data_IF_600365434949
#
_entry.id   IF_600365434949
#
_cell.length_a   1.000
_cell.length_b   1.000
_cell.length_c   1.000
_cell.angle_alpha   90.00
_cell.angle_beta   90.00
_cell.angle_gamma   90.00
#
_symmetry.space_group_name_H-M   'P 1'
#
loop_
_entity.id
_entity.type
_entity.pdbx_description
1 polymer ?
#
# COMPACT_ATOMS: atom_id res chain seq x y z
N UNK A 1 -20.91 -4.08 -14.47
CA UNK A 1 -20.99 -5.01 -13.66
C UNK A 1 -19.87 -4.44 -12.02
N UNK A 2 -20.36 -4.71 -11.05
CA UNK A 2 -19.75 -4.41 -9.91
C UNK A 2 -18.45 -4.99 -9.49
N UNK A 3 -17.61 -4.04 -8.76
CA UNK A 3 -15.89 -4.72 -8.49
C UNK A 3 -16.16 -3.95 -7.15
N UNK A 4 -15.23 -4.99 -6.55
CA UNK A 4 -15.14 -4.28 -4.72
C UNK A 4 -13.89 -4.40 -4.77
N UNK A 5 -13.37 -3.23 -4.42
CA UNK A 5 -12.22 -2.49 -4.06
C UNK A 5 -12.37 -2.33 -2.53
N UNK A 6 -11.16 -2.34 -1.67
CA UNK A 6 -10.95 -1.63 -0.36
C UNK A 6 -11.07 -2.25 0.71
N UNK A 7 -11.26 -1.84 1.72
CA UNK A 7 -11.24 -2.35 3.39
C UNK A 7 -12.82 -3.21 3.49
N UNK A 8 -12.23 -4.45 4.60
CA UNK A 8 -13.24 -5.19 5.19
C UNK A 8 -13.49 -5.37 6.54
N UNK A 9 -14.30 -5.01 7.46
CA UNK A 9 -13.99 -4.92 8.64
C UNK A 9 -14.08 -6.62 9.42
N UNK A 10 -12.89 -7.35 8.95
CA UNK A 10 -13.18 -8.50 9.45
C UNK A 10 -11.64 -8.56 9.99
N UNK A 11 -11.13 -9.64 10.94
CA UNK A 11 -9.80 -9.76 11.34
C UNK A 11 -9.43 -11.39 11.10
N UNK A 12 -10.35 -11.88 9.89
CA UNK A 12 -10.03 -13.32 9.75
C UNK A 12 -10.23 -13.43 8.13
N UNK A 13 -9.67 -13.95 7.57
CA UNK A 13 -9.86 -13.83 6.17
C UNK A 13 -10.74 -14.78 5.45
N UNK A 14 -11.24 -15.63 6.18
CA UNK A 14 -12.28 -16.48 6.64
C UNK A 14 -14.00 -15.98 6.25
N UNK A 15 -13.55 -15.02 6.89
CA UNK A 15 -15.19 -14.11 7.29
C UNK A 15 -14.84 -12.75 6.09
N UNK A 16 -14.16 -12.69 5.75
CA UNK A 16 -14.02 -11.46 4.21
C UNK A 16 -13.86 -12.41 2.86
N UNK A 17 -14.15 -13.25 2.85
CA UNK A 17 -13.77 -14.38 1.60
C UNK A 17 -15.67 -14.89 1.63
N UNK A 18 -15.97 -15.06 2.64
CA UNK A 18 -17.86 -15.99 2.56
C UNK A 18 -18.77 -15.10 2.71
N UNK A 19 -18.44 -12.97 3.03
CA UNK A 19 -18.94 -11.59 2.60
C UNK A 19 -18.50 -11.55 0.86
N UNK A 20 -17.28 -11.87 0.23
CA UNK A 20 -17.34 -11.76 -0.98
C UNK A 20 -17.86 -12.90 -1.57
N UNK A 21 -17.97 -13.67 -1.32
CA UNK A 21 -18.67 -14.86 -2.27
C UNK A 21 -19.94 -14.72 -2.01
N UNK A 22 -20.57 -14.40 -1.33
CA UNK A 22 -22.16 -14.16 -0.97
C UNK A 22 -22.76 -12.76 -2.21
N UNK A 23 -21.56 -11.80 -1.67
CA UNK A 23 -21.88 -10.60 -2.07
C UNK A 23 -21.68 -10.23 -4.34
N UNK A 24 -20.66 -10.85 -4.38
CA UNK A 24 -20.00 -10.83 -5.78
C UNK A 24 -19.35 -12.21 -6.45
N UNK A 25 -20.34 -13.24 -6.30
CA UNK A 25 -20.01 -14.54 -6.82
C UNK A 25 -19.26 -14.81 -7.81
N UNK A 26 -19.06 -13.63 -9.03
CA UNK A 26 -19.09 -13.69 -10.54
C UNK A 26 -17.74 -12.77 -11.04
N UNK A 27 -17.75 -11.78 -9.51
CA UNK A 27 -16.79 -10.42 -9.98
C UNK A 27 -14.97 -10.67 -9.16
N UNK A 28 -14.54 -9.82 -9.46
CA UNK A 28 -13.33 -9.64 -8.91
C UNK A 28 -13.68 -8.67 -7.97
N UNK A 29 -12.83 -9.26 -6.50
CA UNK A 29 -12.38 -8.61 -5.50
C UNK A 29 -10.93 -8.41 -4.80
N UNK A 30 -10.40 -7.00 -4.44
CA UNK A 30 -9.00 -6.86 -4.02
C UNK A 30 -9.86 -6.66 -2.95
N UNK A 31 -9.80 -7.32 -1.86
CA UNK A 31 -9.90 -6.76 -0.07
C UNK A 31 -8.77 -6.93 0.54
N UNK A 32 -9.09 -5.67 1.45
CA UNK A 32 -7.64 -5.28 2.28
C UNK A 32 -8.38 -5.69 4.10
N UNK A 33 -7.86 -5.84 4.64
CA UNK A 33 -7.66 -6.64 5.57
C UNK A 33 -7.09 -5.61 6.72
N UNK A 34 -7.39 -4.32 6.94
CA UNK A 34 -6.27 -3.89 7.96
C UNK A 34 -6.87 -3.81 9.62
N UNK A 35 -7.92 -4.79 9.69
CA UNK A 35 -7.89 -5.30 12.11
C UNK A 35 -7.54 -6.39 11.41
N UNK A 36 -7.20 -7.10 10.47
CA UNK A 36 -6.28 -8.30 10.17
C UNK A 36 -4.56 -8.13 10.69
N UNK A 37 -3.73 -6.87 9.69
CA UNK A 37 -2.81 -6.57 10.24
C UNK A 37 -2.98 -4.81 9.68
N UNK A 38 -2.11 -4.21 10.06
CA UNK A 38 -1.88 -2.64 10.17
C UNK A 38 -1.40 -2.74 8.26
N UNK A 39 -0.61 -3.65 7.62
CA UNK A 39 0.16 -4.01 6.60
C UNK A 39 -0.56 -4.40 5.82
N UNK A 40 -1.89 -4.76 5.74
CA UNK A 40 -2.65 -4.98 4.79
C UNK A 40 -3.89 -3.50 4.29
N UNK A 41 -3.45 -2.27 5.21
CA UNK A 41 -3.82 -1.00 4.70
C UNK A 41 -3.61 -0.89 3.46
N UNK A 42 -3.78 0.12 2.69
CA UNK A 42 -3.49 0.69 1.39
C UNK A 42 -2.06 1.50 1.62
N UNK A 43 -1.73 1.97 2.55
CA UNK A 43 -0.17 2.80 2.90
C UNK A 43 0.73 2.11 2.62
N UNK A 44 0.83 0.53 3.30
CA UNK A 44 1.46 -0.78 3.23
C UNK A 44 1.53 -1.51 1.93
N UNK A 45 0.51 -1.61 1.17
CA UNK A 45 0.45 -2.27 -0.10
C UNK A 45 0.40 -1.35 -1.36
N UNK A 46 0.19 -0.20 -1.59
CA UNK A 46 0.25 0.67 -2.60
C UNK A 46 1.53 1.73 -2.36
N UNK A 47 2.06 2.18 -1.32
CA UNK A 47 3.56 3.30 -0.74
C UNK A 47 4.57 2.82 -0.52
N UNK A 48 4.74 1.35 -0.55
CA UNK A 48 6.02 0.69 -0.26
C UNK A 48 7.32 1.76 0.08
N UNK A 49 7.48 2.08 -1.60
CA UNK A 49 8.68 2.76 -1.74
C UNK A 49 8.44 3.96 -1.01
N UNK A 50 7.98 4.66 -0.42
CA UNK A 50 7.11 5.98 0.15
C UNK A 50 7.66 6.06 1.75
N UNK A 51 7.49 4.58 2.04
CA UNK A 51 7.72 4.08 3.20
C UNK A 51 8.79 3.73 3.87
N UNK A 52 9.43 2.81 2.77
CA UNK A 52 10.63 2.51 2.60
C UNK A 52 12.08 3.65 2.77
N UNK A 53 11.36 4.68 1.81
CA UNK A 53 12.46 5.28 0.90
C UNK A 53 12.07 6.60 2.98
N UNK A 54 11.14 6.43 3.95
CA UNK A 54 11.12 7.40 4.98
C UNK A 54 10.51 8.55 4.62
N UNK A 55 9.76 8.52 3.56
CA UNK A 55 8.70 9.26 2.94
C UNK A 55 7.48 9.40 4.13
N UNK A 56 7.10 8.55 4.20
CA UNK A 56 6.01 8.08 5.23
C UNK A 56 6.65 7.35 6.61
N UNK A 57 5.68 8.16 7.47
CA UNK A 57 5.93 7.58 8.99
C UNK A 57 4.39 6.63 8.88
N UNK A 58 4.82 5.50 9.41
CA UNK A 58 3.38 4.36 9.86
C UNK A 58 3.57 3.97 11.67
N UNK A 59 4.30 4.71 12.36
CA UNK A 59 4.52 4.67 13.49
C UNK A 59 3.38 4.98 14.23
N UNK A 60 2.35 5.84 13.58
CA UNK A 60 1.41 6.78 14.52
C UNK A 60 -0.12 5.99 14.05
N UNK A 61 -1.05 5.71 14.71
CA UNK A 61 -2.06 5.73 14.54
C UNK A 61 -2.65 5.95 12.94
N UNK A 62 -2.47 7.14 12.39
CA UNK A 62 -2.52 7.60 11.00
C UNK A 62 -1.06 7.93 10.49
N UNK A 63 -0.74 7.22 8.96
CA UNK A 63 0.14 7.66 8.38
C UNK A 63 0.51 9.01 8.32
N UNK A 64 1.74 9.61 7.86
CA UNK A 64 1.80 11.41 7.53
C UNK A 64 3.48 11.20 6.78
N UNK A 65 3.17 12.65 6.04
CA UNK A 65 4.31 12.29 5.75
C UNK A 65 5.72 13.37 6.59
N UNK A 66 6.67 12.46 6.66
CA UNK A 66 7.35 13.47 7.12
C UNK A 66 7.89 14.90 6.65
N UNK A 67 6.97 15.90 6.82
CA UNK A 67 7.98 16.65 5.79
C UNK A 67 8.92 18.07 6.81
N UNK A 68 8.61 17.07 8.06
CA UNK A 68 9.46 18.60 8.75
C UNK A 68 11.02 17.65 9.27
N UNK A 69 11.15 16.37 8.61
CA UNK A 69 12.45 15.69 9.03
C UNK A 69 13.49 16.38 8.09
N UNK A 70 14.60 16.27 9.03
CA UNK A 70 15.78 16.82 8.65
C UNK A 70 16.40 16.02 7.04
N UNK A 71 16.08 15.33 7.02
CA UNK A 71 16.56 13.94 5.70
C UNK A 71 15.03 13.97 5.05
N UNK A 72 14.08 14.91 5.28
CA UNK A 72 12.69 14.91 3.89
C UNK A 72 13.46 15.16 2.58
N UNK A 73 14.66 15.94 2.59
CA UNK A 73 14.85 16.61 1.45
C UNK A 73 15.82 15.50 0.50
N UNK A 74 16.54 14.68 1.25
CA UNK A 74 17.27 13.55 0.53
C UNK A 74 16.23 12.54 0.38
N UNK A 75 15.51 11.92 1.25
CA UNK A 75 14.58 11.05 0.83
C UNK A 75 14.05 11.50 -0.45
N UNK A 76 13.28 12.04 -0.56
CA UNK A 76 12.47 12.57 -1.71
C UNK A 76 13.15 12.83 -3.03
N UNK A 77 14.37 13.20 -2.95
CA UNK A 77 15.40 13.14 -4.10
C UNK A 77 15.32 11.43 -4.54
N UNK A 78 16.34 10.84 -3.58
CA UNK A 78 16.20 9.51 -3.52
C UNK A 78 14.86 8.56 -4.28
N UNK A 79 13.44 9.24 -4.20
CA UNK A 79 12.19 8.84 -4.63
C UNK A 79 12.43 9.09 -5.90
N UNK A 80 12.69 10.33 -6.45
CA UNK A 80 12.46 10.39 -7.56
C UNK A 80 13.75 10.26 -8.61
N UNK A 81 14.71 10.23 -8.02
CA UNK A 81 15.99 9.76 -8.74
C UNK A 81 15.60 8.16 -8.82
N UNK A 82 15.19 7.36 -8.09
CA UNK A 82 14.58 5.79 -8.49
C UNK A 82 13.74 5.83 -9.62
N UNK A 83 12.26 6.61 -9.49
CA UNK A 83 11.65 6.79 -10.48
C UNK A 83 11.88 7.24 -11.52
N UNK A 84 12.64 7.94 -11.96
CA UNK A 84 13.26 8.53 -12.81
C UNK A 84 14.24 7.71 -14.00
N UNK A 85 14.38 6.79 -12.64
CA UNK A 85 15.79 6.05 -13.92
C UNK A 85 14.61 4.80 -14.04
N UNK A 86 13.95 4.37 -13.78
CA UNK A 86 12.99 3.37 -14.25
C UNK A 86 11.69 3.81 -15.08
N UNK A 87 11.84 4.97 -15.00
CA UNK A 87 11.03 5.60 -16.21
C UNK A 87 11.84 5.22 -17.48
N UNK A 88 13.23 5.18 -17.34
CA UNK A 88 14.11 5.75 -18.44
C UNK A 88 14.56 3.77 -19.06
N UNK A 89 13.83 3.00 -18.15
CA UNK A 89 14.46 2.05 -18.79
C UNK A 89 14.87 1.11 -17.80
N UNK A 90 15.33 1.60 -16.68
CA UNK A 90 16.47 1.13 -15.72
C UNK A 90 15.60 -0.49 -14.82
N UNK A 91 16.15 -1.66 -14.74
CA UNK A 91 15.94 -2.61 -14.04
C UNK A 91 15.15 -1.98 -12.23
N UNK A 92 14.54 -2.80 -11.96
CA UNK A 92 14.32 -2.16 -10.43
C UNK A 92 12.65 -2.05 -10.21
N UNK A 93 11.78 -2.26 -10.86
CA UNK A 93 9.91 -2.05 -10.71
C UNK A 93 9.78 -3.05 -9.52
N UNK A 94 10.86 -3.79 -9.16
CA UNK A 94 10.24 -5.06 -8.13
C UNK A 94 10.05 -4.13 -7.02
N UNK A 95 10.77 -2.78 -6.45
CA UNK A 95 11.13 -2.06 -5.56
C UNK A 95 9.56 -1.51 -5.54
N UNK A 96 8.87 -1.08 -6.27
CA UNK A 96 6.93 -1.17 -6.65
C UNK A 96 6.30 -2.15 -6.42
N UNK A 97 6.46 -3.41 -6.22
CA UNK A 97 5.71 -4.61 -6.08
C UNK A 97 4.88 -4.26 -5.26
N UNK A 98 4.09 -5.21 -4.56
CA UNK A 98 3.41 -5.79 -3.49
C UNK A 98 4.30 -6.37 -2.62
N UNK A 99 4.15 -6.27 -1.07
CA UNK A 99 5.23 -6.84 -0.53
C UNK A 99 4.53 -7.90 0.08
#
# INVERSE_FOLDING_TARGET
MATGIGSLPHKKVEDALDLIASSFPYMPHWPQLPQKDEKEGFVHQYLTPLVELGLISVEKQSPFFRTDAPDWLESLTKFYELYLSLEQGEDGLDFFAFP
#
